data_IF_368358296095
#
_entry.id   IF_368358296095
#
_cell.length_a   1.000
_cell.length_b   1.000
_cell.length_c   1.000
_cell.angle_alpha   90.00
_cell.angle_beta   90.00
_cell.angle_gamma   90.00
#
_symmetry.space_group_name_H-M   'P 1'
#
loop_
_entity.id
_entity.type
_entity.pdbx_description
1 polymer ?
#
# COMPACT_ATOMS: atom_id res chain seq x y z
N UNK A 1 12.82 26.57 -64.59
CA UNK A 1 12.61 27.49 -63.19
C UNK A 1 11.13 27.25 -62.94
N UNK A 2 11.20 26.43 -61.62
CA UNK A 2 11.46 26.05 -60.43
C UNK A 2 10.58 25.07 -59.62
N UNK A 3 10.39 23.83 -60.17
CA UNK A 3 9.64 22.83 -59.63
C UNK A 3 10.50 22.19 -58.45
N UNK A 4 11.52 22.81 -58.29
CA UNK A 4 12.10 22.58 -56.78
C UNK A 4 12.17 23.85 -55.60
N UNK A 5 11.53 25.18 -56.12
CA UNK A 5 11.35 26.01 -55.35
C UNK A 5 10.33 25.43 -54.80
N UNK A 6 9.43 24.87 -54.60
CA UNK A 6 7.87 24.95 -53.95
C UNK A 6 8.24 22.89 -53.25
N UNK A 7 9.37 22.67 -53.90
CA UNK A 7 9.21 21.34 -52.82
C UNK A 7 9.86 21.92 -51.52
N UNK A 8 11.41 22.54 -51.91
CA UNK A 8 11.73 23.80 -50.66
C UNK A 8 11.03 24.54 -49.54
N UNK A 9 9.92 25.10 -50.14
CA UNK A 9 8.95 25.68 -49.50
C UNK A 9 8.09 25.08 -48.84
N UNK A 10 7.91 23.68 -49.03
CA UNK A 10 7.29 22.84 -48.21
C UNK A 10 7.74 22.46 -46.75
N UNK A 11 9.19 22.20 -47.38
CA UNK A 11 10.62 21.38 -46.34
C UNK A 11 10.98 22.93 -45.43
N UNK A 12 10.01 23.94 -45.35
CA UNK A 12 10.91 24.78 -44.57
C UNK A 12 9.10 25.33 -43.70
N UNK A 13 8.05 24.62 -43.93
CA UNK A 13 6.81 24.26 -42.91
C UNK A 13 7.29 23.98 -42.16
N UNK A 14 8.48 24.17 -40.93
CA UNK A 14 8.76 24.24 -39.68
C UNK A 14 7.39 22.61 -38.98
N UNK A 15 8.32 21.22 -39.08
CA UNK A 15 7.76 20.79 -38.51
C UNK A 15 7.70 21.31 -36.71
N UNK A 16 6.60 21.59 -36.55
CA UNK A 16 6.00 22.48 -34.98
C UNK A 16 5.66 21.13 -34.53
N UNK A 17 6.11 19.89 -34.48
CA UNK A 17 5.61 19.05 -33.70
C UNK A 17 5.63 19.13 -31.97
N UNK A 18 4.76 18.92 -31.29
CA UNK A 18 4.88 19.11 -29.78
C UNK A 18 6.08 18.70 -29.35
N UNK A 19 7.14 19.81 -28.16
CA UNK A 19 8.12 19.35 -27.96
C UNK A 19 8.01 18.19 -26.92
N UNK A 20 8.99 17.08 -27.01
CA UNK A 20 8.82 16.41 -25.48
C UNK A 20 9.87 16.28 -24.75
N UNK A 21 9.85 16.76 -24.17
CA UNK A 21 10.66 17.00 -23.00
C UNK A 21 10.86 15.50 -22.03
N UNK A 22 11.59 14.88 -22.06
CA UNK A 22 12.17 13.58 -20.94
C UNK A 22 12.81 14.45 -19.57
N UNK A 23 12.66 13.65 -18.65
CA UNK A 23 13.17 14.39 -17.48
C UNK A 23 14.45 12.95 -17.07
N UNK A 24 15.62 14.07 -16.96
CA UNK A 24 16.83 13.04 -16.40
C UNK A 24 16.60 12.73 -14.51
N UNK A 25 16.20 12.01 -14.42
CA UNK A 25 16.61 11.64 -13.07
C UNK A 25 14.82 11.03 -12.13
N UNK A 26 14.35 10.96 -11.16
CA UNK A 26 13.05 10.54 -10.68
C UNK A 26 12.30 11.87 -10.25
N UNK A 27 11.43 11.93 -10.50
CA UNK A 27 10.39 12.93 -10.64
C UNK A 27 8.85 12.37 -9.65
N UNK A 28 8.56 12.84 -8.81
CA UNK A 28 7.08 12.73 -8.41
C UNK A 28 6.10 13.71 -8.73
N UNK A 29 5.17 13.24 -9.27
CA UNK A 29 3.57 13.72 -9.49
C UNK A 29 2.66 13.25 -8.38
N UNK A 30 1.69 14.42 -7.68
CA UNK A 30 0.59 14.13 -6.96
C UNK A 30 -0.73 14.43 -7.81
N UNK A 31 -1.61 13.02 -7.81
CA UNK A 31 -3.15 13.21 -8.56
C UNK A 31 -3.86 14.22 -7.69
N UNK A 32 -3.47 15.59 -8.46
CA UNK A 32 -4.09 16.46 -7.42
C UNK A 32 -6.26 16.67 -7.77
N UNK A 33 -6.76 15.50 -8.65
CA UNK A 33 -8.29 15.64 -9.04
C UNK A 33 -8.07 13.97 -9.46
N UNK A 34 -8.70 13.04 -9.86
CA UNK A 34 -9.39 12.15 -10.59
C UNK A 34 -8.63 12.18 -12.22
N UNK A 35 -7.79 11.33 -12.35
CA UNK A 35 -6.91 11.78 -13.74
C UNK A 35 -7.37 10.44 -14.26
N UNK A 36 -7.39 10.40 -15.95
CA UNK A 36 -7.28 9.36 -16.93
C UNK A 36 -5.87 9.13 -17.46
N UNK A 37 -4.98 8.31 -17.38
CA UNK A 37 -4.00 7.59 -18.07
C UNK A 37 -4.28 7.47 -19.53
N UNK A 38 -4.06 7.70 -20.15
CA UNK A 38 -3.65 7.78 -22.00
C UNK A 38 -3.25 7.26 -22.55
N UNK A 39 -3.17 6.44 -23.94
CA UNK A 39 -1.89 6.14 -24.87
C UNK A 39 -1.35 6.83 -25.02
N UNK A 40 -1.89 8.27 -25.52
CA UNK A 40 -1.22 9.40 -26.19
C UNK A 40 -1.76 10.93 -25.74
N UNK A 41 -0.85 11.44 -25.44
CA UNK A 41 -1.41 13.53 -24.81
C UNK A 41 -2.83 13.79 -26.26
N UNK A 42 -3.19 12.92 -25.81
CA UNK A 42 -4.77 13.73 -26.77
C UNK A 42 -6.09 13.23 -25.52
N UNK A 43 -7.15 14.27 -25.66
CA UNK A 43 -8.38 13.98 -24.90
C UNK A 43 -9.13 12.67 -25.08
N UNK A 44 -8.69 12.16 -26.61
CA UNK A 44 -9.82 11.17 -27.54
C UNK A 44 -8.90 10.25 -27.67
N UNK A 45 -7.69 9.87 -26.95
CA UNK A 45 -6.62 8.94 -26.94
C UNK A 45 -7.29 7.62 -25.99
N UNK A 46 -6.58 6.41 -26.68
CA UNK A 46 -6.81 5.70 -25.86
C UNK A 46 -7.03 5.42 -23.95
N UNK A 47 -8.17 4.98 -23.45
CA UNK A 47 -7.77 4.99 -21.75
C UNK A 47 -7.35 3.74 -21.39
N UNK A 48 -6.33 4.05 -20.91
CA UNK A 48 -5.21 3.22 -20.20
C UNK A 48 -5.73 2.69 -18.73
N UNK A 49 -6.09 3.71 -17.55
CA UNK A 49 -6.14 3.52 -16.26
C UNK A 49 -6.85 4.54 -15.93
N UNK A 50 -7.73 4.64 -14.69
CA UNK A 50 -8.12 5.86 -13.99
C UNK A 50 -7.25 5.80 -13.06
N UNK A 51 -6.39 7.15 -12.35
CA UNK A 51 -5.84 7.59 -10.93
C UNK A 51 -7.20 8.16 -10.37
N UNK A 52 -6.87 7.78 -9.13
CA UNK A 52 -7.71 8.74 -7.92
C UNK A 52 -6.96 9.96 -7.52
N UNK A 53 -7.29 10.70 -6.61
CA UNK A 53 -7.34 11.91 -5.98
C UNK A 53 -5.87 11.04 -4.52
N UNK A 54 -4.73 11.93 -4.85
CA UNK A 54 -3.68 11.38 -3.74
C UNK A 54 -2.47 10.66 -4.72
N UNK A 55 -3.41 9.82 -5.48
CA UNK A 55 -2.15 8.87 -6.22
C UNK A 55 -0.64 9.63 -6.16
N UNK A 56 -0.10 8.88 -5.98
CA UNK A 56 1.61 9.24 -6.24
C UNK A 56 2.09 8.54 -7.93
N UNK A 57 2.62 9.25 -8.64
CA UNK A 57 3.33 8.93 -10.08
C UNK A 57 4.43 9.45 -9.60
N UNK A 58 5.19 8.87 -10.56
CA UNK A 58 7.06 9.08 -11.79
C UNK A 58 6.35 9.71 -12.91
N UNK A 59 7.00 10.95 -12.54
CA UNK A 59 7.02 12.04 -13.77
C UNK A 59 8.61 11.43 -14.99
N UNK A 60 7.82 11.31 -15.98
CA UNK A 60 8.64 10.28 -17.36
C UNK A 60 8.97 11.73 -18.09
N UNK A 61 8.10 12.60 -17.74
CA UNK A 61 8.70 13.83 -19.31
C UNK A 61 7.29 14.00 -19.36
N UNK A 62 7.21 15.52 -20.27
CA UNK A 62 6.23 16.50 -20.31
C UNK A 62 6.07 17.27 -21.79
N UNK A 63 5.28 17.02 -22.60
CA UNK A 63 4.71 17.45 -23.64
C UNK A 63 3.70 18.89 -23.84
N UNK A 64 4.17 19.79 -24.08
CA UNK A 64 3.58 21.08 -24.75
C UNK A 64 2.80 21.41 -25.76
N UNK A 65 1.70 21.05 -26.07
CA UNK A 65 0.47 21.26 -27.12
C UNK A 65 0.32 23.01 -27.01
N UNK A 66 0.30 23.32 -28.20
CA UNK A 66 -0.35 24.78 -28.39
C UNK A 66 -1.71 24.13 -29.45
N UNK A 67 -3.29 24.24 -28.89
CA UNK A 67 -4.16 23.87 -29.63
C UNK A 67 -3.95 24.76 -30.12
N UNK A 68 -5.04 24.95 -31.15
CA UNK A 68 -5.38 26.46 -31.85
C UNK A 68 -5.79 27.63 -31.06
N UNK A 69 -6.33 27.65 -30.06
CA UNK A 69 -6.82 28.45 -29.06
C UNK A 69 -5.74 29.61 -28.09
N UNK A 70 -4.23 29.26 -28.19
CA UNK A 70 -3.50 29.49 -27.86
C UNK A 70 -3.06 29.35 -26.29
N UNK A 71 -4.24 28.69 -25.73
CA UNK A 71 -3.59 28.05 -24.46
C UNK A 71 -2.50 26.90 -24.18
N UNK A 72 -1.27 27.09 -23.73
CA UNK A 72 -0.40 26.19 -23.32
C UNK A 72 -0.97 25.07 -22.42
N UNK A 73 -1.21 23.61 -23.34
CA UNK A 73 -1.68 22.42 -22.59
C UNK A 73 -0.59 21.39 -22.19
N UNK A 74 -0.20 21.39 -20.99
CA UNK A 74 0.63 20.32 -20.29
C UNK A 74 0.07 19.04 -20.29
N UNK A 75 0.74 18.07 -20.77
CA UNK A 75 0.62 16.43 -20.17
C UNK A 75 1.44 16.04 -20.16
N UNK A 76 1.54 15.25 -19.21
CA UNK A 76 2.79 14.59 -18.69
C UNK A 76 2.47 13.11 -18.43
N UNK A 77 3.85 12.70 -19.48
CA UNK A 77 4.66 11.36 -19.49
C UNK A 77 4.74 10.44 -18.10
N UNK A 78 3.70 9.51 -17.87
CA UNK A 78 3.58 9.09 -16.25
C UNK A 78 4.03 7.79 -16.55
N UNK A 79 4.38 7.16 -15.38
CA UNK A 79 4.29 5.66 -14.58
C UNK A 79 3.90 5.71 -13.63
N UNK A 80 2.45 5.47 -13.20
CA UNK A 80 2.27 4.56 -12.24
C UNK A 80 2.68 3.42 -10.98
N UNK A 81 2.64 3.47 -9.77
CA UNK A 81 3.00 2.75 -9.01
C UNK A 81 2.59 1.09 -9.52
N UNK A 82 1.14 0.78 -10.01
CA UNK A 82 0.81 -0.48 -10.74
C UNK A 82 1.46 -0.98 -11.78
N UNK A 83 2.08 -0.04 -12.87
CA UNK A 83 3.19 -0.03 -13.52
C UNK A 83 2.82 0.43 -14.95
N UNK A 84 1.68 1.16 -15.07
CA UNK A 84 0.67 1.29 -16.19
C UNK A 84 1.85 2.88 -16.20
N UNK A 85 2.22 3.16 -17.69
CA UNK A 85 2.81 3.94 -18.59
C UNK A 85 1.73 4.73 -19.42
N UNK A 86 1.54 5.73 -19.38
CA UNK A 86 1.12 6.93 -20.79
C UNK A 86 0.97 8.04 -20.25
N UNK A 87 -0.13 9.01 -20.88
CA UNK A 87 0.00 10.55 -20.16
C UNK A 87 -0.99 10.39 -19.82
N UNK A 88 -0.81 11.71 -19.00
CA UNK A 88 -2.36 12.50 -17.84
C UNK A 88 -1.89 13.84 -18.55
N UNK A 89 -3.36 14.48 -18.00
CA UNK A 89 -3.15 15.75 -18.31
C UNK A 89 -2.58 16.98 -17.21
N UNK A 90 -1.97 17.74 -17.28
CA UNK A 90 -1.13 18.29 -16.67
C UNK A 90 -1.62 19.15 -15.18
N UNK A 91 -3.20 19.72 -15.45
CA UNK A 91 -3.89 20.57 -14.77
C UNK A 91 -4.27 19.43 -13.65
N UNK A 92 -3.94 18.34 -13.34
CA UNK A 92 -4.25 17.37 -12.92
C UNK A 92 -3.17 16.71 -11.79
N UNK A 93 -2.26 16.89 -12.35
CA UNK A 93 -0.96 16.33 -11.50
C UNK A 93 -0.48 17.74 -10.83
N UNK A 94 -0.04 17.87 -9.72
CA UNK A 94 1.26 18.42 -9.03
C UNK A 94 2.55 17.72 -8.92
N UNK A 95 3.40 18.61 -9.91
CA UNK A 95 5.02 18.00 -9.95
C UNK A 95 5.15 18.51 -7.94
N UNK A 96 6.32 17.67 -8.26
CA UNK A 96 6.42 17.39 -6.29
C UNK A 96 8.24 17.14 -6.33
N UNK A 97 9.16 18.11 -5.71
CA UNK A 97 10.48 17.63 -5.41
C UNK A 97 11.04 16.70 -5.23
N UNK A 98 11.77 15.97 -5.38
CA UNK A 98 12.50 14.34 -5.06
C UNK A 98 11.73 13.79 -3.84
N UNK A 99 12.08 14.80 -2.66
CA UNK A 99 12.39 14.28 -1.30
C UNK A 99 10.20 14.41 -0.46
N UNK A 100 9.62 15.42 -1.37
CA UNK A 100 8.34 15.61 -0.72
C UNK A 100 7.64 14.01 -1.98
N UNK A 101 7.80 13.88 -2.88
CA UNK A 101 7.69 12.38 -3.21
C UNK A 101 7.67 11.27 -2.62
N UNK A 102 9.11 11.34 -1.94
CA UNK A 102 9.49 9.92 -1.56
C UNK A 102 8.87 9.71 -0.27
N UNK A 103 8.64 11.19 0.10
CA UNK A 103 7.86 11.10 2.09
C UNK A 103 6.46 10.77 1.84
N UNK A 104 6.04 11.27 1.00
CA UNK A 104 4.55 10.88 0.69
C UNK A 104 4.41 9.51 0.12
N UNK A 105 5.15 9.05 -0.26
CA UNK A 105 5.05 7.40 -1.32
C UNK A 105 5.24 6.56 0.37
N UNK A 106 6.03 7.58 1.39
CA UNK A 106 6.68 6.48 2.39
C UNK A 106 5.23 6.55 3.19
N UNK A 107 4.70 7.41 3.60
CA UNK A 107 3.40 7.65 4.30
C UNK A 107 2.61 7.07 4.18
N UNK A 108 2.34 7.12 2.54
CA UNK A 108 0.75 5.69 2.24
C UNK A 108 1.39 4.34 2.85
N UNK A 109 2.38 4.04 2.09
CA UNK A 109 2.80 2.93 2.53
C UNK A 109 2.63 2.45 4.19
N UNK A 110 3.02 3.45 4.83
CA UNK A 110 3.31 3.16 6.54
C UNK A 110 1.97 2.87 6.77
N UNK A 111 0.77 4.11 6.29
CA UNK A 111 -0.41 3.91 6.60
C UNK A 111 -1.49 2.79 6.41
N UNK A 112 -1.04 2.19 5.06
CA UNK A 112 -1.53 0.55 4.75
C UNK A 112 -0.72 -0.42 5.98
N UNK A 113 0.19 0.27 6.09
CA UNK A 113 0.89 -1.48 6.89
C UNK A 113 0.05 -1.52 8.48
N UNK A 114 0.34 -0.09 8.87
CA UNK A 114 -0.47 0.26 9.90
C UNK A 114 -2.32 -0.33 10.14
N UNK A 115 -2.87 -0.36 8.96
CA UNK A 115 -4.17 -0.94 8.93
C UNK A 115 -3.84 -2.36 8.66
N UNK A 116 -3.24 -2.95 8.16
CA UNK A 116 -3.12 -4.09 8.15
C UNK A 116 -3.27 -4.80 9.80
N UNK A 117 -1.46 -4.56 9.91
CA UNK A 117 -1.40 -5.04 10.92
C UNK A 117 -2.54 -4.67 12.41
N UNK A 118 -2.97 -3.58 12.46
CA UNK A 118 -4.19 -3.45 13.10
C UNK A 118 -5.38 -4.57 12.98
N UNK A 119 -5.48 -4.57 11.63
CA UNK A 119 -6.75 -5.65 11.30
C UNK A 119 -6.18 -7.00 11.92
N UNK A 120 -5.28 -7.29 11.66
CA UNK A 120 -4.79 -8.92 11.79
C UNK A 120 -4.77 -9.15 13.39
N UNK A 121 -4.42 -8.13 14.24
CA UNK A 121 -3.90 -8.01 15.68
C UNK A 121 -5.64 -8.22 15.69
N UNK A 122 -7.07 -7.20 16.02
CA UNK A 122 -8.01 -6.99 16.03
C UNK A 122 -8.59 -8.56 15.92
N UNK A 123 -8.51 -9.24 14.70
CA UNK A 123 -9.10 -10.27 14.51
C UNK A 123 -8.59 -11.54 15.34
N UNK A 124 -7.08 -11.29 15.49
CA UNK A 124 -6.77 -13.16 16.14
C UNK A 124 -6.89 -12.65 17.54
N UNK A 125 -7.17 -11.53 18.29
CA UNK A 125 -7.71 -10.90 19.51
C UNK A 125 -9.34 -11.55 19.50
N UNK A 126 -10.25 -11.20 18.91
CA UNK A 126 -11.52 -11.30 18.97
C UNK A 126 -11.56 -13.03 18.78
N UNK A 127 -10.60 -13.92 18.03
CA UNK A 127 -10.53 -15.07 17.84
C UNK A 127 -10.15 -15.78 18.97
N UNK A 128 -8.76 -15.35 20.10
CA UNK A 128 -8.82 -16.02 21.11
C UNK A 128 -10.05 -15.81 22.31
N UNK A 129 -10.37 -14.76 22.29
CA UNK A 129 -11.74 -14.23 23.64
C UNK A 129 -12.86 -14.63 23.34
N UNK A 130 -13.13 -14.95 21.84
CA UNK A 130 -14.42 -15.98 21.62
C UNK A 130 -14.12 -17.31 22.04
N UNK A 131 -13.16 -17.71 22.15
CA UNK A 131 -12.73 -19.50 21.93
C UNK A 131 -13.46 -19.95 23.15
N UNK A 132 -13.33 -19.04 24.22
CA UNK A 132 -13.86 -19.86 25.51
C UNK A 132 -12.78 -20.76 25.50
N UNK A 133 -11.83 -21.21 25.53
CA UNK A 133 -10.51 -21.84 25.62
C UNK A 133 -10.10 -20.79 26.81
N UNK A 134 -9.64 -20.06 27.34
CA UNK A 134 -9.18 -19.15 28.33
C UNK A 134 -10.30 -18.03 28.82
N UNK A 135 -11.40 -18.47 29.67
CA UNK A 135 -12.00 -17.81 30.12
C UNK A 135 -11.29 -16.61 31.71
N UNK A 136 -10.58 -16.68 31.62
CA UNK A 136 -10.04 -16.14 33.08
C UNK A 136 -8.51 -15.42 32.63
N UNK A 137 -8.23 -15.18 31.48
CA UNK A 137 -7.04 -14.69 31.02
C UNK A 137 -6.97 -13.49 30.47
N UNK A 138 -6.27 -12.76 30.05
CA UNK A 138 -6.52 -11.54 29.60
C UNK A 138 -5.15 -11.79 28.75
N UNK A 139 -5.71 -11.91 26.90
CA UNK A 139 -4.72 -11.38 25.74
C UNK A 139 -3.91 -10.56 25.94
N UNK A 140 -2.96 -10.77 26.03
CA UNK A 140 -1.50 -9.93 26.10
C UNK A 140 -0.36 -9.70 24.82
N UNK A 141 0.35 -8.86 24.48
CA UNK A 141 1.28 -8.88 23.47
C UNK A 141 1.43 -9.77 22.43
N UNK A 142 0.17 -9.46 21.70
CA UNK A 142 0.02 -10.12 20.03
C UNK A 142 0.86 -9.17 19.57
N UNK A 143 1.66 -10.53 18.36
CA UNK A 143 2.63 -9.77 18.16
C UNK A 143 2.38 -10.71 17.03
N UNK A 144 2.59 -10.34 15.55
CA UNK A 144 2.99 -10.62 13.53
C UNK A 144 4.21 -11.41 14.00
N UNK A 145 3.95 -13.00 13.81
CA UNK A 145 5.61 -13.66 13.88
C UNK A 145 5.77 -14.12 12.50
N UNK A 146 4.93 -14.03 11.65
CA UNK A 146 5.36 -14.71 10.37
C UNK A 146 5.65 -13.20 9.46
N UNK A 147 6.51 -13.48 8.02
CA UNK A 147 6.58 -12.18 7.43
C UNK A 147 5.08 -12.29 6.65
N UNK A 148 4.40 -11.49 5.73
CA UNK A 148 3.65 -10.96 5.57
C UNK A 148 3.63 -11.74 3.81
N UNK A 149 3.74 -12.73 3.69
CA UNK A 149 3.63 -13.47 2.73
C UNK A 149 2.45 -14.26 2.02
N UNK A 150 2.27 -13.81 0.18
CA UNK A 150 1.18 -14.42 -0.04
C UNK A 150 1.22 -15.73 -0.48
N UNK A 151 0.02 -16.59 -0.24
CA UNK A 151 -0.12 -17.67 -0.17
C UNK A 151 -1.11 -18.41 -1.84
N UNK A 152 -1.66 -17.13 -2.57
CA UNK A 152 -2.00 -16.75 -3.52
C UNK A 152 -2.07 -15.88 -4.02
N UNK A 153 -2.36 -15.33 -5.37
CA UNK A 153 -2.80 -14.42 -6.34
C UNK A 153 -3.06 -13.17 -5.04
N UNK A 154 -4.31 -13.28 -4.04
CA UNK A 154 -4.31 -12.20 -3.26
C UNK A 154 -4.76 -12.92 -1.91
N UNK A 155 -4.51 -14.25 -1.91
CA UNK A 155 -4.66 -14.67 0.16
C UNK A 155 -3.43 -14.62 0.66
N UNK A 156 -3.45 -14.66 1.86
CA UNK A 156 -1.93 -14.25 2.86
C UNK A 156 -2.18 -15.33 4.01
N UNK A 157 -1.66 -16.05 4.33
CA UNK A 157 -1.57 -16.43 5.79
C UNK A 157 -0.49 -15.73 6.77
N UNK A 158 -0.72 -14.75 8.23
CA UNK A 158 -0.48 -14.11 9.13
C UNK A 158 -0.43 -15.40 10.52
N UNK A 159 0.83 -15.53 10.67
CA UNK A 159 1.02 -16.04 12.34
C UNK A 159 1.43 -15.11 13.25
N UNK A 160 0.33 -15.59 14.08
CA UNK A 160 0.18 -14.42 15.32
C UNK A 160 0.57 -15.16 16.43
N UNK A 161 1.64 -14.46 17.37
CA UNK A 161 1.70 -14.78 18.57
C UNK A 161 0.73 -14.19 19.61
N UNK A 162 0.44 -14.56 20.97
CA UNK A 162 0.33 -13.92 22.07
C UNK A 162 0.73 -14.49 23.46
N UNK A 163 0.39 -13.86 24.14
CA UNK A 163 0.89 -14.48 25.98
C UNK A 163 -0.03 -14.20 26.54
N UNK A 164 -0.53 -14.92 27.19
CA UNK A 164 -2.12 -15.20 28.06
C UNK A 164 -1.38 -14.73 29.47
N UNK A 165 -2.32 -13.66 30.10
CA UNK A 165 -1.85 -14.05 31.66
C UNK A 165 -3.20 -14.14 32.74
N UNK A 166 -3.15 -15.22 33.31
CA UNK A 166 -4.38 -15.46 34.39
C UNK A 166 -4.32 -14.51 35.64
N UNK A 167 -5.13 -14.63 35.78
CA UNK A 167 -6.28 -14.24 36.69
C UNK A 167 -5.53 -14.27 38.46
N UNK A 168 -5.37 -15.73 38.82
CA UNK A 168 -5.54 -16.49 40.22
C UNK A 168 -4.14 -16.03 40.70
N UNK A 169 -3.04 -16.00 40.28
CA UNK A 169 -1.69 -16.13 40.61
C UNK A 169 -0.31 -15.63 39.93
N UNK A 170 -0.43 -15.33 38.71
CA UNK A 170 0.28 -14.88 38.12
C UNK A 170 1.47 -16.01 37.68
N UNK A 171 1.26 -16.89 37.48
CA UNK A 171 2.78 -18.14 37.87
C UNK A 171 2.55 -18.67 35.83
N UNK A 172 1.52 -19.58 35.87
CA UNK A 172 1.05 -19.86 34.03
C UNK A 172 1.28 -18.51 33.25
N UNK A 173 2.26 -19.33 32.38
CA UNK A 173 2.10 -18.10 31.10
C UNK A 173 1.31 -19.09 30.03
N UNK A 174 0.25 -18.84 28.94
CA UNK A 174 0.26 -19.73 28.14
C UNK A 174 0.39 -19.21 26.71
N UNK A 175 1.11 -19.39 25.74
CA UNK A 175 1.26 -18.95 24.75
C UNK A 175 0.09 -19.25 23.26
N UNK A 176 -0.56 -18.62 23.00
CA UNK A 176 -0.86 -18.75 21.91
C UNK A 176 -0.65 -18.96 20.24
N UNK A 177 -0.67 -19.39 19.33
CA UNK A 177 -0.31 -19.01 18.05
C UNK A 177 -1.54 -18.80 17.09
N UNK A 178 -1.82 -18.57 16.76
CA UNK A 178 -3.40 -17.84 15.64
C UNK A 178 -2.64 -18.17 14.20
N UNK A 179 -3.47 -18.48 13.28
CA UNK A 179 -3.39 -18.40 12.22
C UNK A 179 -4.44 -17.14 11.63
N UNK A 180 -4.30 -16.10 11.09
CA UNK A 180 -5.19 -15.47 10.37
C UNK A 180 -4.94 -15.35 8.87
N UNK A 181 -6.10 -16.11 8.53
CA UNK A 181 -6.36 -15.98 6.77
C UNK A 181 -6.79 -14.82 5.66
N UNK A 182 -5.69 -13.99 5.26
CA UNK A 182 -7.20 -12.80 5.08
C UNK A 182 -7.04 -13.35 2.99
N UNK A 183 -7.69 -12.28 2.82
CA UNK A 183 -7.64 -11.50 1.42
C UNK A 183 -7.55 -10.17 1.09
N UNK A 184 -6.65 -9.70 0.50
CA UNK A 184 -5.61 -8.82 0.20
C UNK A 184 -6.08 -8.51 -1.32
N UNK A 185 -6.90 -7.20 -1.62
CA UNK A 185 -6.81 -6.46 -2.74
C UNK A 185 -6.19 -5.09 -2.89
N UNK A 186 -4.96 -5.35 -3.29
CA UNK A 186 -3.87 -4.01 -3.37
C UNK A 186 -4.08 -3.07 -4.32
N UNK A 187 -4.65 -2.33 -4.15
CA UNK A 187 -4.62 -1.15 -5.24
C UNK A 187 -2.88 -0.66 -5.15
N UNK A 188 -2.44 -0.68 -5.60
CA UNK A 188 -0.93 -0.14 -5.77
C UNK A 188 -1.26 1.56 -5.79
N UNK A 189 -1.98 1.87 -6.36
CA UNK A 189 -1.84 3.42 -6.94
C UNK A 189 -2.67 4.44 -5.93
N UNK A 190 -3.23 3.38 -5.20
CA UNK A 190 -4.39 3.98 -4.21
C UNK A 190 -3.94 3.25 -2.55
N UNK A 191 -2.74 3.02 -2.03
CA UNK A 191 -2.66 1.95 -1.44
C UNK A 191 -3.15 1.90 -0.11
N UNK A 192 -3.47 3.12 0.45
CA UNK A 192 -4.74 3.73 2.07
C UNK A 192 -5.51 2.81 1.54
N UNK A 193 -6.33 2.81 0.38
CA UNK A 193 -7.69 2.42 0.03
C UNK A 193 -7.60 0.88 -0.21
N UNK A 194 -6.53 0.73 -0.40
CA UNK A 194 -7.00 -0.76 -0.57
C UNK A 194 -7.63 -1.75 0.10
N UNK A 195 -8.12 -3.13 -0.41
CA UNK A 195 -8.83 -3.56 0.34
C UNK A 195 -8.36 -4.54 1.41
N UNK A 196 -8.96 -5.02 2.65
CA UNK A 196 -8.03 -6.30 2.94
C UNK A 196 -9.28 -6.56 4.24
N UNK A 197 -9.82 -8.12 3.67
CA UNK A 197 -10.84 -8.99 4.18
C UNK A 197 -10.00 -10.12 4.80
N UNK A 198 -10.63 -10.61 5.88
CA UNK A 198 -10.42 -11.58 6.96
C UNK A 198 -11.24 -12.68 6.48
N UNK A 199 -10.96 -13.69 5.99
CA UNK A 199 -11.44 -14.81 5.69
C UNK A 199 -11.80 -15.89 6.90
N UNK A 200 -10.79 -16.44 7.61
CA UNK A 200 -10.87 -17.15 8.57
C UNK A 200 -9.42 -16.91 9.69
N UNK A 201 -10.11 -17.79 10.50
CA UNK A 201 -9.08 -16.79 11.74
C UNK A 201 -8.69 -18.27 12.37
N UNK A 202 -7.98 -19.32 12.79
CA UNK A 202 -7.58 -20.59 13.23
C UNK A 202 -6.72 -20.58 14.45
N UNK A 203 -7.13 -21.27 15.44
CA UNK A 203 -6.00 -21.28 16.73
C UNK A 203 -5.36 -22.72 16.18
N UNK A 204 -4.00 -22.14 16.06
CA UNK A 204 -3.38 -23.63 15.59
C UNK A 204 -2.61 -24.05 16.56
N UNK A 205 -1.86 -23.86 17.70
CA UNK A 205 -0.83 -23.87 18.74
C UNK A 205 -1.25 -23.06 20.02
N UNK A 206 -0.97 -23.97 21.28
CA UNK A 206 -1.56 -23.57 22.66
C UNK A 206 -0.58 -24.11 23.73
N UNK A 207 0.54 -23.70 24.29
CA UNK A 207 1.63 -24.08 25.07
C UNK A 207 1.46 -23.68 26.25
N UNK A 208 1.46 -24.20 27.20
CA UNK A 208 0.74 -23.80 28.49
C UNK A 208 2.69 -24.08 29.19
N UNK A 209 3.33 -23.04 29.72
CA UNK A 209 4.76 -23.18 30.60
C UNK A 209 3.62 -22.86 31.64
N UNK A 210 4.25 -24.69 32.85
CA UNK A 210 3.64 -24.00 34.38
C UNK A 210 4.49 -23.35 34.80
N UNK A 211 3.64 -22.76 35.76
CA UNK A 211 4.69 -21.90 36.94
C UNK A 211 4.55 -22.86 37.75
N UNK A 212 5.31 -22.04 38.86
CA UNK A 212 5.54 -23.12 40.29
C UNK A 212 4.49 -23.78 40.63
N UNK A 213 4.48 -25.23 40.77
CA UNK A 213 3.73 -25.92 41.43
C UNK A 213 3.02 -25.30 42.50
N UNK A 214 1.85 -25.45 42.48
CA UNK A 214 0.74 -24.72 43.80
C UNK A 214 0.97 -25.32 44.78
N UNK A 215 2.03 -26.39 45.02
CA UNK A 215 2.44 -27.31 46.81
C UNK A 215 3.68 -26.66 46.83
N UNK A 216 4.70 -26.14 45.56
CA UNK A 216 5.93 -25.80 46.36
C UNK A 216 5.15 -23.73 46.53
N UNK A 217 4.22 -23.40 45.83
CA UNK A 217 3.90 -22.08 46.17
C UNK A 217 3.51 -21.99 48.24
N UNK A 218 3.00 -22.87 48.28
CA UNK A 218 1.94 -23.44 49.71
C UNK A 218 3.86 -23.08 50.83
N UNK A 219 4.33 -23.79 50.17
CA UNK A 219 5.84 -24.34 51.18
C UNK A 219 6.86 -22.97 50.95
N UNK A 220 6.66 -22.12 50.01
CA UNK A 220 7.25 -21.10 49.98
C UNK A 220 6.59 -19.85 50.82
N UNK A 221 5.28 -19.39 50.84
CA UNK A 221 4.59 -18.80 52.02
C UNK A 221 4.82 -19.02 53.20
N UNK A 222 4.78 -20.38 53.70
CA UNK A 222 5.03 -20.86 55.20
C UNK A 222 6.05 -20.83 55.31
N UNK A 223 7.91 -20.50 54.37
CA UNK A 223 8.78 -20.17 54.90
C UNK A 223 8.76 -18.67 55.01
N UNK A 224 7.97 -17.86 54.98
CA UNK A 224 7.70 -16.34 54.71
C UNK A 224 7.24 -16.04 55.85
N UNK A 225 6.52 -16.81 56.38
CA UNK A 225 5.16 -15.85 57.36
C UNK A 225 6.19 -16.58 58.59
#
# INVERSE_FOLDING_TARGET
>A
MNRIAILLLFALLINCGPEIKTYDGERYGLVTNGVILRKEFEKNSERLRELTKGSIVILLGEVHKKPENNEKVTWYKIKSRSGFTGYAFGDYIKPLSLDIGKNELMLKQNKFEIRLKKTIIEYAKERIDSSNQFPLDDVTDLRIISPLEPTSSSSYDVLVASWLKGSLLGIDTTSVTVNVNLYLNIDYDNLPNSIIKVNHVDILKIEKTEGIDPGKTVDLLVKIL
#
